data_IF_264937691588
#
_entry.id   IF_264937691588
#
_cell.length_a   1.000
_cell.length_b   1.000
_cell.length_c   1.000
_cell.angle_alpha   90.00
_cell.angle_beta   90.00
_cell.angle_gamma   90.00
#
_symmetry.space_group_name_H-M   'P 1'
#
loop_
_entity.id
_entity.type
_entity.pdbx_description
1 polymer ?
#
# COMPACT_ATOMS: atom_id res chain seq x y z
N UNK A 1 1.43 -11.86 -11.81
CA UNK A 1 1.45 -10.29 -11.03
C UNK A 1 1.66 -10.25 -9.31
N UNK A 2 2.67 -9.52 -9.04
CA UNK A 2 3.15 -9.70 -7.51
C UNK A 2 2.03 -9.27 -7.18
N UNK A 3 2.26 -10.08 -5.42
CA UNK A 3 0.90 -9.42 -4.57
C UNK A 3 1.83 -8.41 -3.56
N UNK A 4 1.13 -7.48 -3.51
CA UNK A 4 1.02 -5.98 -3.09
C UNK A 4 0.48 -6.30 -1.69
N UNK A 5 1.31 -5.76 -0.54
CA UNK A 5 -0.22 -4.93 0.82
C UNK A 5 0.00 -3.71 1.34
N UNK A 6 -0.83 -3.01 1.41
CA UNK A 6 -0.95 -1.71 1.55
C UNK A 6 -0.83 -1.58 3.10
N UNK A 7 0.03 -1.42 3.74
CA UNK A 7 -0.62 -0.83 5.41
C UNK A 7 -0.50 0.48 5.63
N UNK A 8 -1.33 0.49 6.96
CA UNK A 8 -1.67 1.98 7.11
C UNK A 8 -0.88 1.86 8.68
N UNK A 9 -0.06 2.92 8.49
CA UNK A 9 0.97 3.44 9.89
C UNK A 9 0.55 4.19 10.76
N UNK A 10 0.64 4.45 12.01
CA UNK A 10 0.18 5.60 13.06
C UNK A 10 -0.19 6.79 12.76
N UNK A 11 0.29 7.36 11.57
CA UNK A 11 0.17 8.43 11.26
C UNK A 11 -0.71 8.42 10.15
N UNK A 12 -1.90 7.54 10.22
CA UNK A 12 -3.04 7.39 9.26
C UNK A 12 -4.17 8.52 10.46
N UNK A 13 -3.88 8.83 11.39
CA UNK A 13 -4.72 9.77 12.63
C UNK A 13 -4.23 11.30 11.71
N UNK A 14 -3.48 11.80 10.84
CA UNK A 14 -3.11 12.92 10.78
C UNK A 14 -3.55 13.16 9.49
N UNK A 15 -4.55 12.15 8.43
CA UNK A 15 -5.20 12.35 7.75
C UNK A 15 -6.32 12.42 7.82
N UNK A 16 -7.23 12.49 9.09
CA UNK A 16 -8.45 12.88 9.37
C UNK A 16 -8.58 13.91 9.26
N UNK A 17 -10.12 14.60 8.27
CA UNK A 17 -11.35 13.87 8.33
C UNK A 17 -11.27 12.64 6.79
N UNK A 18 -10.28 12.14 6.77
CA UNK A 18 -9.81 11.98 5.00
C UNK A 18 -9.86 10.23 5.14
N UNK A 19 -9.33 9.83 6.08
CA UNK A 19 -8.83 8.24 6.71
C UNK A 19 -10.33 7.65 7.64
N UNK A 20 -11.46 8.53 7.89
CA UNK A 20 -12.25 7.81 8.57
C UNK A 20 -13.31 6.29 8.18
N UNK A 21 -13.26 6.70 6.49
CA UNK A 21 -13.95 5.41 6.04
C UNK A 21 -13.38 4.84 5.15
N UNK A 22 -11.99 4.76 4.94
CA UNK A 22 -11.15 4.43 4.22
C UNK A 22 -9.77 4.02 4.33
N UNK A 23 -9.04 3.38 3.91
CA UNK A 23 -7.39 3.74 4.26
C UNK A 23 -6.93 4.12 3.11
N UNK A 24 -5.49 5.06 3.76
CA UNK A 24 -4.77 5.92 3.57
C UNK A 24 -4.46 5.65 1.64
N UNK A 25 -4.40 4.57 1.43
CA UNK A 25 -4.28 4.17 0.10
C UNK A 25 -4.85 4.04 -0.88
N UNK A 26 -6.56 4.45 -0.55
CA UNK A 26 -7.58 4.78 -0.88
C UNK A 26 -7.91 6.07 -1.39
N UNK A 27 -6.95 7.28 -0.71
CA UNK A 27 -6.79 8.37 -1.20
C UNK A 27 -6.55 8.64 -2.44
N UNK A 28 -7.00 9.79 -3.47
CA UNK A 28 -6.62 10.36 -4.69
C UNK A 28 -5.37 11.10 -4.44
N UNK A 29 -4.77 11.10 -5.43
CA UNK A 29 -3.83 12.35 -5.57
C UNK A 29 -3.42 12.23 -7.07
N UNK A 30 -4.29 13.37 -7.05
CA UNK A 30 -4.67 13.41 -8.86
C UNK A 30 -5.58 12.69 -9.40
N UNK A 31 -5.85 11.94 -10.27
CA UNK A 31 -6.54 11.32 -11.11
C UNK A 31 -6.44 9.70 -10.30
N UNK A 32 -5.44 9.44 -9.66
CA UNK A 32 -5.17 8.14 -9.26
C UNK A 32 -5.10 7.99 -8.26
N UNK A 33 -5.96 6.70 -6.78
CA UNK A 33 -5.37 6.74 -6.12
C UNK A 33 -3.74 6.36 -5.39
N UNK A 34 -3.09 6.29 -4.08
CA UNK A 34 -2.06 5.85 -3.89
C UNK A 34 -1.87 4.15 -4.54
N UNK A 35 -3.32 3.45 -3.92
CA UNK A 35 -3.30 1.82 -4.80
C UNK A 35 -3.07 1.94 -5.94
N UNK A 36 -4.18 2.73 -6.55
CA UNK A 36 -3.76 2.50 -8.47
C UNK A 36 -1.98 2.72 -8.81
N UNK A 37 -1.63 3.94 -8.34
CA UNK A 37 -0.50 4.08 -8.46
C UNK A 37 0.65 2.97 -8.35
N UNK A 38 0.53 2.68 -7.16
CA UNK A 38 1.01 1.27 -6.94
C UNK A 38 1.16 0.20 -7.62
N UNK A 39 -0.46 -0.64 -8.10
CA UNK A 39 -0.63 -1.13 -8.70
C UNK A 39 0.14 -1.01 -9.96
N UNK A 40 0.16 0.16 -11.00
CA UNK A 40 0.23 0.68 -11.74
C UNK A 40 1.90 0.36 -12.23
N UNK A 41 3.15 0.73 -10.81
CA UNK A 41 4.31 1.02 -10.92
C UNK A 41 5.05 -0.44 -11.14
N UNK A 42 4.08 -1.66 -9.99
CA UNK A 42 4.63 -2.56 -9.97
C UNK A 42 4.16 -3.98 -10.72
N UNK A 43 3.03 -3.21 -11.67
CA UNK A 43 2.39 -4.42 -12.26
C UNK A 43 1.90 -5.67 -11.14
N UNK A 44 1.24 -5.34 -10.52
CA UNK A 44 0.53 -5.94 -9.09
C UNK A 44 -0.69 -5.72 -8.61
N UNK A 45 -1.45 -6.56 -8.05
CA UNK A 45 -2.83 -6.17 -7.29
C UNK A 45 -2.07 -6.39 -6.10
N UNK A 46 -3.04 -5.22 -5.47
CA UNK A 46 -2.91 -4.53 -4.07
C UNK A 46 -4.00 -5.51 -3.18
N UNK A 47 -3.12 -5.32 -1.89
CA UNK A 47 -4.40 -5.38 -1.00
C UNK A 47 -3.85 -4.50 0.34
N UNK A 48 -4.77 -5.48 1.25
CA UNK A 48 -4.85 -3.79 2.44
C UNK A 48 -4.96 -4.81 3.86
N UNK A 49 -3.55 -3.98 4.69
CA UNK A 49 -3.81 -3.97 6.28
C UNK A 49 -3.99 -3.23 6.76
N UNK A 50 -5.37 -3.24 7.15
CA UNK A 50 -6.17 -1.36 7.79
C UNK A 50 -6.40 -1.19 9.46
N UNK A 51 -6.78 -0.95 9.98
CA UNK A 51 -7.44 -0.72 11.30
C UNK A 51 -9.24 -2.11 10.96
N UNK A 52 -9.31 -2.74 12.38
CA UNK A 52 -10.46 -3.50 12.52
C UNK A 52 -11.90 -3.30 11.71
N UNK A 53 -12.10 -1.94 11.89
CA UNK A 53 -13.14 -1.47 11.79
C UNK A 53 -13.24 -1.29 10.23
N UNK A 54 -12.13 -1.27 9.26
CA UNK A 54 -11.71 -1.16 8.15
C UNK A 54 -11.58 -2.56 7.39
N UNK A 55 -11.11 -3.69 7.99
CA UNK A 55 -10.89 -5.16 7.79
C UNK A 55 -12.22 -5.60 6.91
N UNK A 56 -13.27 -5.07 7.54
CA UNK A 56 -13.96 -6.31 6.69
C UNK A 56 -14.28 -5.88 5.54
N UNK A 57 -14.32 -4.64 4.91
CA UNK A 57 -14.48 -3.96 3.93
C UNK A 57 -13.10 -4.02 2.64
N UNK A 58 -12.00 -3.88 3.05
CA UNK A 58 -10.44 -3.89 2.86
C UNK A 58 -9.70 -4.91 3.43
N UNK A 59 -10.27 -6.23 2.93
CA UNK A 59 -9.69 -7.38 3.31
C UNK A 59 -7.91 -7.35 3.06
N UNK A 60 -7.41 -8.41 3.53
CA UNK A 60 -5.92 -8.77 3.51
C UNK A 60 -5.99 -9.68 2.08
N UNK A 61 -4.92 -9.78 1.81
CA UNK A 61 -4.72 -11.11 0.53
C UNK A 61 -3.55 -11.47 0.59
N UNK A 62 -2.96 -12.76 1.02
CA UNK A 62 -1.39 -13.20 1.82
C UNK A 62 -1.49 -14.02 0.61
N UNK A 63 -0.41 -14.11 -0.44
CA UNK A 63 0.01 -15.31 -0.66
C UNK A 63 1.43 -15.77 -0.76
N UNK A 64 2.66 -16.65 -1.74
CA UNK A 64 3.52 -16.89 -0.71
C UNK A 64 4.59 -16.13 -1.12
N UNK A 65 4.60 -15.32 -2.00
CA UNK A 65 5.40 -13.68 -1.82
C UNK A 65 4.70 -12.71 -1.89
N UNK A 66 4.77 -11.90 -1.16
CA UNK A 66 4.08 -10.56 -0.30
C UNK A 66 5.42 -9.44 -0.19
N UNK A 67 5.29 -8.21 -1.61
CA UNK A 67 5.82 -6.58 -0.74
C UNK A 67 4.90 -5.94 -0.01
N UNK A 68 5.73 -5.94 1.25
CA UNK A 68 4.12 -5.09 2.18
C UNK A 68 4.75 -3.50 2.06
N UNK A 69 4.00 -2.58 1.94
CA UNK A 69 4.53 -0.83 1.27
C UNK A 69 3.21 -0.52 2.50
N UNK A 70 4.10 1.12 2.95
CA UNK A 70 3.16 1.83 3.86
C UNK A 70 2.43 2.87 2.66
N UNK A 71 1.01 2.64 3.02
CA UNK A 71 -0.32 3.51 2.02
C UNK A 71 0.45 5.00 2.00
N UNK A 72 1.15 4.96 2.81
CA UNK A 72 1.48 6.71 3.01
C UNK A 72 2.32 7.31 1.65
N UNK A 73 3.20 6.17 1.07
CA UNK A 73 4.10 6.54 0.74
C UNK A 73 4.00 6.24 -1.07
N UNK A 74 4.45 7.51 -1.82
CA UNK A 74 3.91 7.57 -3.05
C UNK A 74 4.96 7.02 -3.71
N UNK A 75 4.92 5.90 -5.14
CA UNK A 75 5.91 5.47 -5.79
C UNK A 75 6.92 6.73 -6.50
N UNK A 76 7.79 6.43 -6.39
CA UNK A 76 9.04 7.10 -7.08
C UNK A 76 9.70 5.92 -7.68
N UNK A 77 10.51 6.67 -9.21
CA UNK A 77 11.67 5.82 -10.00
C UNK A 77 12.47 4.99 -9.13
N UNK A 78 12.89 5.58 -7.93
CA UNK A 78 13.77 4.96 -7.26
C UNK A 78 13.50 4.12 -6.05
N UNK A 79 12.27 3.92 -5.82
CA UNK A 79 11.74 3.49 -5.02
C UNK A 79 11.30 1.64 -6.15
N UNK A 80 11.01 2.07 -7.12
CA UNK A 80 10.37 1.00 -8.07
C UNK A 80 11.64 0.33 -8.10
N UNK A 81 12.91 1.26 -8.38
CA UNK A 81 14.51 0.24 -8.17
C UNK A 81 14.35 -0.80 -7.25
N UNK A 82 14.70 0.00 -5.73
CA UNK A 82 14.91 -0.32 -4.80
C UNK A 82 14.13 -1.97 -4.66
N UNK A 83 13.00 -1.50 -4.34
CA UNK A 83 12.10 -2.96 -4.19
C UNK A 83 12.20 -3.63 -5.33
N UNK A 84 12.35 -3.71 -6.65
CA UNK A 84 12.54 -4.74 -7.60
C UNK A 84 14.20 -5.64 -7.38
N UNK A 85 14.80 -5.00 -6.54
CA UNK A 85 16.20 -5.54 -6.32
C UNK A 85 15.90 -6.25 -4.75
N UNK A 86 14.94 -6.15 -3.85
CA UNK A 86 14.51 -7.01 -2.81
C UNK A 86 14.72 -8.07 -2.63
N UNK A 87 16.07 -8.56 -1.84
CA UNK A 87 15.67 -10.32 -1.72
C UNK A 87 14.54 -10.39 -0.37
N UNK A 88 14.13 -11.94 -0.31
CA UNK A 88 13.23 -12.41 0.55
C UNK A 88 13.92 -12.18 2.19
N UNK A 89 12.85 -11.07 2.47
CA UNK A 89 13.14 -11.07 3.93
C UNK A 89 14.01 -9.76 4.33
N UNK A 90 14.10 -8.71 3.55
CA UNK A 90 14.81 -7.69 3.74
C UNK A 90 13.83 -6.43 3.46
N UNK A 91 14.11 -5.52 4.37
CA UNK A 91 13.59 -4.06 3.91
C UNK A 91 14.12 -2.97 4.13
N UNK A 92 12.81 -1.82 3.16
CA UNK A 92 14.06 -0.42 3.01
C UNK A 92 12.97 0.35 4.09
N UNK A 93 14.14 0.86 5.03
CA UNK A 93 13.69 2.03 6.02
C UNK A 93 13.40 3.59 5.42
#
# INVERSE_FOLDING_TARGET
MRNVILFDDDNWNGLLPLSFTRPVCEIRVGILTIREKWEKVLDARCSYITQDFLSEKYAIHIDDDNIIINSTILPTAKLKSLINSLEPNEAIL
#
